data_IF_839890214810
#
_entry.id   IF_839890214810
#
_cell.length_a   1.000
_cell.length_b   1.000
_cell.length_c   1.000
_cell.angle_alpha   90.00
_cell.angle_beta   90.00
_cell.angle_gamma   90.00
#
_symmetry.space_group_name_H-M   'P 1'
#
loop_
_entity.id
_entity.type
_entity.pdbx_description
1 polymer ?
#
# COMPACT_ATOMS: atom_id res chain seq x y z
N UNK A 1 0.89 20.04 -19.76
CA UNK A 1 -0.02 20.44 -20.93
C UNK A 1 0.01 19.18 -22.19
N UNK A 2 -0.87 18.81 -22.60
CA UNK A 2 -1.96 17.82 -23.17
C UNK A 2 -2.14 17.82 -24.21
N UNK A 3 -1.39 17.79 -25.35
CA UNK A 3 -1.54 18.13 -27.06
C UNK A 3 -2.00 19.67 -26.70
N UNK A 4 -0.90 20.14 -26.80
CA UNK A 4 -1.24 21.81 -26.72
C UNK A 4 -1.89 22.46 -25.67
N UNK A 5 -2.69 21.41 -24.99
CA UNK A 5 -4.22 22.17 -23.78
C UNK A 5 -3.82 22.09 -22.58
N UNK A 6 -3.75 23.60 -21.75
CA UNK A 6 -3.56 23.27 -20.67
C UNK A 6 -4.61 22.64 -19.38
N UNK A 7 -4.33 21.26 -19.47
CA UNK A 7 -5.20 20.04 -18.65
C UNK A 7 -5.48 21.11 -17.34
N UNK A 8 -6.41 20.99 -17.14
CA UNK A 8 -6.83 21.22 -15.37
C UNK A 8 -7.42 20.00 -14.60
N UNK A 9 -7.75 19.03 -15.56
CA UNK A 9 -8.56 17.69 -15.21
C UNK A 9 -7.68 16.75 -14.89
N UNK A 10 -6.88 16.61 -15.16
CA UNK A 10 -5.51 15.46 -14.65
C UNK A 10 -4.69 15.85 -13.53
N UNK A 11 -4.78 15.52 -12.15
CA UNK A 11 -4.43 15.55 -11.27
C UNK A 11 -3.10 14.91 -11.24
N UNK A 12 -2.16 14.27 -11.98
CA UNK A 12 -1.14 13.11 -12.25
C UNK A 12 -1.57 13.14 -13.17
N UNK A 13 -0.16 12.54 -14.23
CA UNK A 13 0.36 12.02 -15.39
C UNK A 13 0.17 10.70 -15.37
N UNK A 14 -0.02 9.77 -14.12
CA UNK A 14 0.12 8.79 -13.85
C UNK A 14 -1.50 8.25 -14.30
N UNK A 15 -2.43 8.76 -14.24
CA UNK A 15 -3.63 8.74 -14.67
C UNK A 15 -3.86 8.50 -15.83
N UNK A 16 -3.02 9.04 -16.98
CA UNK A 16 -3.02 8.42 -18.44
C UNK A 16 -2.46 6.86 -18.95
N UNK A 17 -3.16 6.72 -19.78
CA UNK A 17 -2.85 5.19 -20.39
C UNK A 17 -1.03 5.43 -21.00
N UNK A 18 -0.23 4.69 -20.54
CA UNK A 18 1.23 4.81 -21.01
C UNK A 18 1.17 4.32 -22.75
N UNK A 19 0.51 3.70 -22.61
CA UNK A 19 0.13 2.93 -24.35
C UNK A 19 -0.15 4.13 -25.17
N UNK A 20 -0.98 5.25 -24.59
CA UNK A 20 -1.36 6.18 -25.49
C UNK A 20 -0.34 7.60 -25.53
N UNK A 21 0.32 7.76 -24.77
CA UNK A 21 1.70 8.47 -25.41
C UNK A 21 2.53 8.09 -26.47
N UNK A 22 2.67 8.87 -26.99
CA UNK A 22 3.70 9.28 -27.91
C UNK A 22 4.85 10.13 -27.43
N UNK A 23 4.89 10.95 -26.97
CA UNK A 23 6.15 11.37 -26.05
C UNK A 23 5.92 12.31 -25.04
N UNK A 24 7.45 12.39 -24.22
CA UNK A 24 7.04 13.51 -22.64
C UNK A 24 8.09 14.51 -23.25
N UNK A 25 8.06 15.48 -23.19
CA UNK A 25 8.97 16.84 -22.76
C UNK A 25 8.87 17.43 -21.34
N UNK A 26 9.77 17.84 -20.99
CA UNK A 26 10.14 18.57 -19.98
C UNK A 26 10.75 19.64 -20.16
N UNK A 27 9.99 21.00 -20.14
CA UNK A 27 10.41 22.29 -20.05
C UNK A 27 10.80 22.97 -19.01
N UNK A 28 11.91 22.98 -18.47
CA UNK A 28 12.71 23.84 -17.47
C UNK A 28 13.55 25.34 -17.93
N UNK A 29 13.59 25.67 -18.50
CA UNK A 29 14.69 26.52 -19.23
C UNK A 29 13.35 27.85 -19.11
N UNK A 30 13.64 29.30 -19.09
CA UNK A 30 13.23 30.25 -18.61
C UNK A 30 12.11 30.98 -20.67
N UNK A 31 13.30 30.57 -21.23
CA UNK A 31 12.76 31.04 -22.51
C UNK A 31 11.67 29.97 -23.11
N UNK A 32 11.79 28.37 -22.98
CA UNK A 32 10.72 27.60 -23.47
C UNK A 32 9.71 27.74 -22.42
N UNK A 33 9.64 27.94 -21.60
CA UNK A 33 8.46 28.53 -20.39
C UNK A 33 7.51 29.66 -20.65
N UNK A 34 8.32 30.83 -21.29
CA UNK A 34 7.58 32.11 -21.22
C UNK A 34 6.77 32.02 -21.82
N UNK A 35 6.38 31.63 -23.02
CA UNK A 35 4.83 31.52 -23.51
C UNK A 35 3.38 30.97 -23.01
N UNK A 36 3.75 30.47 -21.55
CA UNK A 36 2.77 29.68 -20.61
C UNK A 36 2.70 30.54 -19.38
N UNK A 37 3.50 31.64 -19.38
CA UNK A 37 3.64 32.80 -18.24
C UNK A 37 3.77 32.15 -16.98
N UNK A 38 3.18 33.11 -15.64
CA UNK A 38 3.25 32.40 -14.31
C UNK A 38 3.15 30.84 -14.07
N UNK A 39 2.24 30.81 -14.62
CA UNK A 39 2.32 28.69 -14.53
C UNK A 39 3.07 27.92 -14.73
N UNK A 40 4.46 28.31 -15.13
CA UNK A 40 5.80 27.81 -15.96
C UNK A 40 6.68 28.14 -15.22
N UNK A 41 6.54 28.45 -13.84
CA UNK A 41 7.93 29.41 -12.84
C UNK A 41 8.38 27.86 -12.57
N UNK A 42 7.69 26.52 -12.53
CA UNK A 42 8.42 25.31 -11.66
C UNK A 42 8.57 24.64 -13.26
N UNK A 43 8.59 24.96 -14.09
CA UNK A 43 8.50 24.07 -15.83
C UNK A 43 7.32 23.67 -16.07
N UNK A 44 7.17 22.60 -16.78
CA UNK A 44 6.42 22.06 -17.81
C UNK A 44 6.52 21.41 -18.65
N UNK A 45 5.25 20.08 -18.04
CA UNK A 45 5.41 18.93 -18.93
C UNK A 45 4.23 18.90 -19.95
N UNK A 46 5.02 18.56 -21.16
CA UNK A 46 4.30 18.52 -22.47
C UNK A 46 3.98 16.88 -22.82
N UNK A 47 3.05 16.34 -22.82
CA UNK A 47 2.60 15.53 -23.05
C UNK A 47 2.05 15.47 -24.52
N UNK A 48 2.72 14.46 -25.52
CA UNK A 48 1.83 14.39 -27.04
C UNK A 48 1.30 12.98 -26.98
N UNK A 49 0.02 12.99 -27.06
CA UNK A 49 -0.72 11.36 -27.47
C UNK A 49 -0.56 10.78 -28.81
N UNK A 50 -0.62 9.82 -28.90
CA UNK A 50 -0.83 8.95 -30.16
C UNK A 50 -1.59 9.56 -31.14
N UNK A 51 -1.05 10.20 -32.24
CA UNK A 51 -2.37 10.18 -33.22
C UNK A 51 -2.60 9.61 -34.93
N UNK A 52 -3.41 9.28 -35.47
CA UNK A 52 -3.74 8.34 -36.48
C UNK A 52 -2.44 8.58 -37.39
N UNK A 53 -1.99 7.59 -38.14
CA UNK A 53 -1.57 8.00 -39.42
C UNK A 53 -2.52 7.35 -41.19
N UNK A 54 -1.59 8.14 -41.73
CA UNK A 54 -1.87 7.64 -43.39
C UNK A 54 -1.72 6.37 -43.39
N UNK A 55 -2.71 5.45 -43.73
CA UNK A 55 -2.18 4.04 -43.95
C UNK A 55 -3.64 3.11 -43.74
N UNK A 56 -3.44 1.50 -43.87
CA UNK A 56 -4.43 0.84 -43.71
C UNK A 56 -4.98 0.34 -42.08
N UNK A 57 -5.90 0.68 -41.88
CA UNK A 57 -6.25 0.39 -40.13
C UNK A 57 -5.51 -0.87 -39.73
N UNK A 58 -4.75 -0.27 -38.33
CA UNK A 58 -3.62 -1.04 -37.59
C UNK A 58 -4.46 -1.40 -35.84
N UNK A 59 -5.21 -2.36 -35.58
CA UNK A 59 -5.04 -2.99 -34.77
C UNK A 59 -4.32 -3.52 -33.45
N UNK A 60 -4.36 -3.29 -32.43
CA UNK A 60 -3.10 -3.54 -31.75
C UNK A 60 -3.80 -3.91 -30.20
N UNK A 61 -3.99 -5.16 -29.86
CA UNK A 61 -4.10 -5.74 -28.18
C UNK A 61 -2.76 -6.38 -27.75
N UNK A 62 -2.66 -5.42 -26.21
CA UNK A 62 -2.31 -6.06 -25.92
C UNK A 62 -2.49 -6.26 -24.23
N UNK A 63 -1.98 -7.41 -23.57
CA UNK A 63 -2.35 -7.95 -22.41
C UNK A 63 -1.05 -8.09 -21.85
N UNK A 64 -1.44 -7.47 -19.97
CA UNK A 64 -0.15 -7.51 -19.45
C UNK A 64 -0.84 -8.13 -18.24
N UNK A 65 0.15 -9.28 -17.51
CA UNK A 65 0.19 -9.49 -16.00
C UNK A 65 1.35 -9.43 -15.07
N UNK A 66 0.90 -8.94 -14.15
CA UNK A 66 2.03 -8.52 -13.47
C UNK A 66 1.56 -9.41 -11.56
N UNK A 67 2.38 -9.59 -10.71
CA UNK A 67 2.45 -9.88 -9.31
C UNK A 67 3.38 -9.69 -8.74
N UNK A 68 2.72 -8.71 -7.75
CA UNK A 68 3.12 -7.62 -6.98
C UNK A 68 3.32 -8.16 -5.48
N UNK A 69 4.76 -8.30 -5.11
CA UNK A 69 4.93 -8.79 -3.78
C UNK A 69 5.66 -7.95 -3.04
N UNK A 70 5.81 -8.53 -1.29
CA UNK A 70 6.58 -7.05 -0.51
C UNK A 70 7.67 -7.87 -0.51
N UNK A 71 8.70 -6.56 -1.44
CA UNK A 71 10.53 -7.55 -1.98
C UNK A 71 10.85 -7.69 -0.70
N UNK A 72 10.70 -7.11 0.34
CA UNK A 72 11.34 -7.88 2.32
C UNK A 72 10.78 -7.44 2.68
N UNK A 73 10.63 -8.69 3.94
CA UNK A 73 10.03 -8.79 5.13
C UNK A 73 10.96 -7.78 6.24
N UNK A 74 10.54 -6.51 6.70
CA UNK A 74 10.80 -5.87 8.00
C UNK A 74 11.58 -7.11 9.04
N UNK A 75 12.59 -7.50 9.74
CA UNK A 75 13.21 -8.39 10.77
C UNK A 75 12.47 -7.71 12.03
N UNK A 76 11.21 -8.31 12.40
CA UNK A 76 10.38 -7.96 13.80
C UNK A 76 10.65 -8.89 14.30
N UNK A 77 10.79 -9.02 15.76
CA UNK A 77 11.11 -9.77 16.94
C UNK A 77 9.34 -10.67 17.02
N UNK A 78 9.88 -12.05 17.01
CA UNK A 78 8.69 -12.57 17.59
C UNK A 78 7.82 -12.30 18.89
N UNK A 79 6.62 -12.28 19.27
CA UNK A 79 6.50 -12.57 20.49
C UNK A 79 6.96 -12.62 21.47
N UNK A 80 7.67 -13.75 21.83
CA UNK A 80 8.63 -14.29 22.98
C UNK A 80 10.00 -13.77 23.15
N UNK A 81 10.12 -13.08 21.95
CA UNK A 81 11.82 -12.45 22.13
C UNK A 81 11.29 -10.73 22.48
N UNK A 82 10.27 -10.34 22.06
CA UNK A 82 10.05 -9.25 22.25
C UNK A 82 9.23 -9.22 24.16
N UNK A 83 8.77 -10.07 24.26
CA UNK A 83 8.03 -10.38 25.80
C UNK A 83 9.27 -10.66 26.22
N UNK A 84 10.17 -11.18 26.10
CA UNK A 84 11.60 -10.81 26.63
C UNK A 84 12.17 -10.08 27.10
N UNK A 85 12.55 -9.62 25.78
CA UNK A 85 13.22 -7.85 25.93
C UNK A 85 12.45 -6.90 26.85
N UNK A 86 10.93 -6.55 26.34
CA UNK A 86 10.46 -5.67 27.15
C UNK A 86 9.99 -6.35 28.99
N UNK A 87 9.81 -7.39 28.90
CA UNK A 87 9.25 -7.37 30.71
C UNK A 87 11.03 -7.32 31.63
N UNK A 88 12.15 -7.75 30.65
CA UNK A 88 13.55 -7.87 31.73
C UNK A 88 13.56 -6.15 31.34
N UNK A 89 13.63 -5.47 30.43
CA UNK A 89 13.83 -4.01 30.78
C UNK A 89 12.86 -2.90 31.92
N UNK A 90 12.02 -3.45 31.70
CA UNK A 90 10.70 -2.73 32.78
C UNK A 90 11.18 -3.16 34.19
N UNK A 91 11.91 -4.33 34.30
CA UNK A 91 12.27 -4.67 35.34
C UNK A 91 13.32 -3.99 35.76
N UNK A 92 14.28 -3.66 35.28
CA UNK A 92 15.72 -3.18 35.47
C UNK A 92 15.50 -1.34 35.59
N UNK A 93 14.21 -0.79 35.09
CA UNK A 93 13.67 0.63 35.40
C UNK A 93 13.06 0.55 36.35
N UNK A 94 11.96 0.06 36.56
CA UNK A 94 11.75 -0.11 37.94
C UNK A 94 12.07 -0.41 39.41
N UNK A 95 13.88 -1.00 39.00
CA UNK A 95 14.47 -0.94 39.90
C UNK A 95 15.23 0.56 40.40
N UNK A 96 15.55 0.81 39.26
CA UNK A 96 16.51 2.42 39.22
C UNK A 96 15.58 3.75 39.72
N UNK A 97 14.48 3.47 39.23
CA UNK A 97 13.49 4.59 39.61
C UNK A 97 11.99 4.46 40.19
N UNK A 98 11.86 4.03 41.18
CA UNK A 98 10.69 4.10 41.94
C UNK A 98 10.29 5.19 42.35
N UNK A 99 10.03 6.07 41.42
CA UNK A 99 9.39 7.76 41.89
C UNK A 99 8.47 7.84 40.72
N UNK A 100 8.38 7.52 39.84
CA UNK A 100 7.35 7.50 38.69
C UNK A 100 6.81 7.13 38.76
N UNK A 101 5.30 7.03 39.49
CA UNK A 101 4.34 6.17 39.46
C UNK A 101 4.01 4.65 39.88
N UNK A 102 5.31 4.86 40.79
CA UNK A 102 6.08 3.30 41.27
C UNK A 102 5.02 2.30 41.81
N UNK A 103 3.91 2.32 42.48
CA UNK A 103 3.31 1.35 42.98
C UNK A 103 2.30 0.93 41.84
N UNK A 104 1.34 1.73 41.27
CA UNK A 104 0.61 0.98 40.49
C UNK A 104 0.82 0.61 39.07
N UNK A 105 1.91 1.12 38.42
CA UNK A 105 2.62 0.48 37.29
C UNK A 105 3.58 -1.12 37.60
N UNK A 106 3.68 -1.02 39.07
CA UNK A 106 4.53 -2.14 39.04
C UNK A 106 3.48 -3.49 39.54
N UNK A 107 2.05 -3.07 40.07
CA UNK A 107 1.21 -4.24 40.09
C UNK A 107 0.57 -4.17 38.88
N UNK A 108 0.49 -3.57 37.65
CA UNK A 108 0.24 -3.78 36.41
C UNK A 108 1.22 -4.95 35.77
N UNK A 109 2.53 -4.37 36.11
CA UNK A 109 3.90 -4.97 35.80
C UNK A 109 3.47 -6.64 36.58
N UNK A 110 3.06 -6.56 37.80
CA UNK A 110 3.20 -7.97 38.33
C UNK A 110 2.07 -8.98 37.62
N UNK A 111 1.05 -8.16 37.37
CA UNK A 111 -0.54 -8.35 36.45
C UNK A 111 -0.03 -9.51 35.32
N UNK A 112 1.18 -9.34 34.76
CA UNK A 112 1.63 -9.59 33.59
C UNK A 112 1.52 -8.77 32.34
N UNK A 113 0.23 -8.04 32.58
CA UNK A 113 -0.10 -7.13 31.35
C UNK A 113 0.80 -5.52 30.94
N UNK A 114 1.32 -5.11 31.97
CA UNK A 114 2.21 -4.17 31.76
C UNK A 114 3.44 -4.17 31.02
N UNK A 115 3.80 -3.47 30.19
CA UNK A 115 5.31 -3.33 29.36
C UNK A 115 4.84 -3.73 28.02
N UNK A 116 3.68 -4.49 28.17
CA UNK A 116 3.03 -5.41 26.41
C UNK A 116 2.22 -4.64 25.74
N UNK A 117 2.12 -3.48 25.91
CA UNK A 117 0.94 -2.33 25.35
C UNK A 117 0.04 -2.66 24.33
N UNK A 118 -0.52 -3.49 24.50
CA UNK A 118 -1.67 -3.92 24.12
C UNK A 118 -2.90 -3.17 24.42
N UNK A 119 -2.28 -2.31 25.26
CA UNK A 119 -2.30 -0.90 25.86
C UNK A 119 -3.97 -0.18 25.31
N UNK A 120 -4.77 -0.94 25.32
CA UNK A 120 -6.11 -0.49 24.83
C UNK A 120 -7.37 -1.23 25.62
N UNK A 121 -7.64 -1.25 26.72
CA UNK A 121 -8.37 -1.69 27.75
C UNK A 121 -9.75 -1.87 26.88
N UNK A 122 -10.31 -1.74 25.68
CA UNK A 122 -11.48 -1.75 25.28
C UNK A 122 -10.96 -3.18 24.24
N UNK A 123 -9.88 -3.02 23.70
CA UNK A 123 -9.61 -5.19 23.22
C UNK A 123 -9.67 -5.84 24.31
N UNK A 124 -10.83 -6.50 24.52
CA UNK A 124 -11.46 -7.57 25.39
C UNK A 124 -10.54 -8.73 25.16
N UNK A 125 -9.47 -8.45 24.18
CA UNK A 125 -8.28 -9.83 24.22
C UNK A 125 -6.98 -9.18 24.18
N UNK A 126 -6.53 -9.43 25.56
CA UNK A 126 -5.29 -9.52 26.37
C UNK A 126 -4.44 -10.38 24.98
N UNK A 127 -3.81 -10.44 24.71
CA UNK A 127 -3.09 -11.56 23.54
C UNK A 127 -1.95 -11.91 25.10
N UNK A 128 -1.77 -11.38 25.90
CA UNK A 128 -0.57 -11.72 27.14
C UNK A 128 -1.20 -11.35 28.06
N UNK A 129 -0.93 -12.56 28.87
CA UNK A 129 -1.85 -13.02 30.47
C UNK A 129 -0.66 -13.76 31.11
N UNK A 130 -0.87 -13.60 32.72
CA UNK A 130 -0.77 -14.84 33.45
C UNK A 130 -1.40 -16.20 33.16
N UNK A 131 -1.05 -17.40 33.15
CA UNK A 131 -1.68 -18.78 32.95
C UNK A 131 -2.43 -18.80 34.13
N UNK A 132 -2.38 -18.53 35.12
CA UNK A 132 -2.92 -19.15 36.33
C UNK A 132 -4.19 -18.25 36.43
N UNK A 133 -3.98 -16.46 35.81
CA UNK A 133 -4.99 -15.73 35.19
C UNK A 133 -5.99 -15.99 34.53
N UNK A 134 -5.53 -16.50 33.59
CA UNK A 134 -6.22 -17.25 32.47
C UNK A 134 -6.87 -17.84 32.59
N UNK A 135 -6.55 -19.40 33.16
CA UNK A 135 -6.78 -20.26 33.74
C UNK A 135 -8.38 -20.09 34.21
N UNK A 136 -7.99 -19.02 35.73
CA UNK A 136 -8.75 -18.84 36.92
C UNK A 136 -10.13 -17.93 35.97
N UNK A 137 -9.86 -16.87 34.82
CA UNK A 137 -11.14 -16.29 34.45
C UNK A 137 -11.42 -16.79 33.30
N UNK A 138 -11.39 -18.00 32.51
CA UNK A 138 -11.67 -18.80 31.14
C UNK A 138 -12.04 -20.29 30.98
N UNK A 139 -11.78 -20.48 32.73
CA UNK A 139 -11.20 -22.13 32.67
C UNK A 139 -10.57 -23.04 31.58
N UNK A 140 -10.02 -24.29 32.48
CA UNK A 140 -9.30 -25.54 31.48
C UNK A 140 -9.53 -25.24 30.12
N UNK A 141 -10.91 -26.02 30.20
CA UNK A 141 -11.36 -26.39 28.67
C UNK A 141 -11.21 -25.18 27.45
N UNK A 142 -11.30 -24.40 27.79
CA UNK A 142 -11.14 -22.85 26.63
C UNK A 142 -9.60 -22.92 26.82
N UNK A 143 -8.39 -22.70 27.72
CA UNK A 143 -7.14 -22.58 27.44
C UNK A 143 -6.54 -23.45 26.78
N UNK A 144 -6.94 -25.09 27.45
CA UNK A 144 -6.60 -25.89 26.50
C UNK A 144 -6.56 -26.00 24.88
N UNK A 145 -7.60 -25.44 24.47
CA UNK A 145 -8.47 -25.20 22.97
C UNK A 145 -7.35 -23.84 22.39
N UNK A 146 -7.33 -23.01 22.93
CA UNK A 146 -6.16 -22.03 22.68
C UNK A 146 -4.75 -22.31 22.34
N UNK A 147 -4.10 -23.46 23.01
CA UNK A 147 -2.90 -24.10 22.93
C UNK A 147 -2.83 -24.63 21.87
N UNK A 148 -4.01 -25.86 21.89
CA UNK A 148 -3.91 -26.99 20.60
C UNK A 148 -4.11 -26.77 19.42
N UNK A 149 -5.00 -25.30 19.30
CA UNK A 149 -5.44 -25.23 18.32
C UNK A 149 -5.95 -23.80 17.60
N UNK A 150 -5.74 -22.55 18.60
CA UNK A 150 -5.83 -21.29 17.62
C UNK A 150 -3.94 -20.67 18.06
N UNK A 151 -3.28 -21.85 18.32
CA UNK A 151 -1.86 -21.73 18.34
C UNK A 151 -1.12 -20.39 19.53
N UNK A 152 -1.65 -20.21 20.40
CA UNK A 152 -1.88 -19.61 21.68
C UNK A 152 -0.03 -20.70 22.27
N UNK A 153 0.77 -20.00 23.13
CA UNK A 153 1.80 -20.15 23.66
C UNK A 153 1.86 -20.55 24.90
N UNK A 154 3.62 -21.13 25.61
CA UNK A 154 3.32 -20.58 27.31
C UNK A 154 5.08 -20.54 26.92
N UNK A 155 4.82 -19.48 28.42
CA UNK A 155 6.10 -19.34 28.50
C UNK A 155 6.68 -18.85 29.61
N UNK A 156 7.91 -19.25 30.47
CA UNK A 156 8.22 -19.01 31.87
C UNK A 156 8.31 -17.20 32.17
N UNK A 157 7.83 -16.68 32.42
CA UNK A 157 8.00 -14.81 32.81
C UNK A 157 9.36 -14.75 32.93
N UNK A 158 10.59 -13.79 32.31
CA UNK A 158 12.09 -13.73 32.89
C UNK A 158 11.99 -12.93 33.85
N UNK A 159 11.14 -12.39 34.72
CA UNK A 159 11.10 -11.95 35.71
C UNK A 159 10.56 -12.31 37.03
N UNK A 160 9.57 -12.90 36.93
CA UNK A 160 8.81 -13.90 37.99
C UNK A 160 8.94 -14.85 37.78
N UNK A 161 9.27 -15.36 37.15
CA UNK A 161 9.31 -17.12 37.04
C UNK A 161 7.92 -18.00 36.73
N UNK A 162 6.87 -17.05 36.74
CA UNK A 162 5.34 -17.23 36.60
C UNK A 162 5.32 -18.07 34.88
N UNK A 163 4.33 -18.87 34.75
CA UNK A 163 4.00 -19.19 33.34
C UNK A 163 3.23 -17.75 33.05
N UNK A 164 3.43 -17.50 31.49
CA UNK A 164 2.64 -15.96 31.01
C UNK A 164 1.84 -17.17 29.18
N UNK A 165 0.90 -16.81 29.49
CA UNK A 165 0.18 -17.43 28.14
C UNK A 165 0.44 -16.24 26.86
N UNK A 166 0.64 -16.44 25.57
CA UNK A 166 0.42 -15.79 24.66
C UNK A 166 -0.07 -15.87 23.23
N UNK A 167 -0.11 -15.35 22.24
CA UNK A 167 0.03 -15.52 21.00
C UNK A 167 0.93 -14.69 20.02
N UNK A 168 1.35 -15.64 19.43
CA UNK A 168 2.59 -14.83 18.54
C UNK A 168 1.98 -14.69 17.05
N UNK A 169 1.37 -13.05 16.93
CA UNK A 169 0.61 -12.56 15.94
C UNK A 169 1.52 -11.70 14.63
N UNK A 170 2.08 -12.67 13.32
CA UNK A 170 2.74 -12.57 12.73
C UNK A 170 1.70 -10.83 11.90
N UNK A 171 2.19 -9.91 11.94
CA UNK A 171 1.32 -8.56 11.92
C UNK A 171 1.39 -8.29 10.26
N UNK A 172 2.81 -8.61 9.57
CA UNK A 172 3.54 -8.45 8.20
C UNK A 172 2.51 -9.63 7.89
N UNK A 173 2.22 -10.62 8.50
CA UNK A 173 1.67 -11.67 7.73
C UNK A 173 0.18 -11.23 7.37
N UNK A 174 -0.43 -10.97 7.83
CA UNK A 174 -1.83 -10.42 8.27
C UNK A 174 -2.22 -9.35 7.79
N UNK A 175 -1.43 -8.05 7.57
CA UNK A 175 -1.26 -6.86 6.42
C UNK A 175 -1.19 -7.02 4.83
N UNK A 176 -0.16 -7.72 4.75
CA UNK A 176 0.29 -8.02 3.27
C UNK A 176 -0.51 -8.92 2.70
N UNK A 177 -0.39 -9.59 1.22
CA UNK A 177 -0.70 -10.21 0.53
C UNK A 177 -0.16 -10.21 -0.66
N UNK A 178 0.15 -11.22 -1.65
CA UNK A 178 0.28 -10.90 -3.02
C UNK A 178 -0.70 -10.62 -3.85
N UNK A 179 -0.59 -9.03 -4.88
CA UNK A 179 -1.24 -8.36 -5.06
C UNK A 179 -0.88 -8.85 -6.95
N UNK A 180 -1.99 -8.80 -7.35
CA UNK A 180 -2.02 -9.37 -9.19
C UNK A 180 -2.73 -7.78 -9.52
N UNK A 181 -2.01 -8.29 -10.96
CA UNK A 181 -2.03 -6.95 -12.21
C UNK A 181 -2.46 -7.61 -13.33
N UNK A 182 -3.56 -7.17 -14.19
CA UNK A 182 -4.13 -6.83 -15.17
C UNK A 182 -4.51 -6.00 -15.44
N UNK A 183 -3.70 -5.79 -16.77
CA UNK A 183 -3.89 -4.51 -17.44
C UNK A 183 -4.57 -5.08 -19.40
N UNK A 184 -5.01 -4.59 -19.86
CA UNK A 184 -5.72 -4.96 -21.10
C UNK A 184 -5.46 -3.33 -22.09
N UNK A 185 -4.88 -3.19 -23.13
CA UNK A 185 -4.71 -2.63 -23.49
C UNK A 185 -5.24 -2.54 -25.44
N UNK A 186 -6.02 -2.10 -26.14
CA UNK A 186 -6.44 -1.53 -27.29
C UNK A 186 -6.42 -0.59 -28.12
N UNK A 187 -5.75 -0.82 -29.11
CA UNK A 187 -5.51 0.25 -30.23
C UNK A 187 -6.08 0.25 -31.16
N UNK A 188 -6.69 0.94 -32.05
CA UNK A 188 -6.73 1.11 -33.18
C UNK A 188 -6.40 2.37 -34.01
N UNK A 189 -5.53 2.22 -35.01
CA UNK A 189 -5.47 3.65 -35.71
C UNK A 189 -5.33 3.76 -37.28
N UNK A 190 -5.77 4.66 -38.02
CA UNK A 190 -5.74 4.65 -39.75
C UNK A 190 -6.10 6.35 -39.72
N UNK A 191 -6.19 5.61 -41.39
CA UNK A 191 -6.47 7.34 -41.71
C UNK A 191 -6.44 7.40 -43.25
N UNK A 192 -6.66 8.48 -43.90
CA UNK A 192 -6.25 8.58 -45.05
C UNK A 192 -6.17 10.11 -45.63
N UNK A 193 -6.01 10.79 -46.41
CA UNK A 193 -4.98 12.00 -46.72
C UNK A 193 -5.77 13.08 -45.80
N UNK A 194 -7.20 13.33 -45.82
CA UNK A 194 -8.39 13.72 -45.34
C UNK A 194 -8.59 13.38 -44.09
N UNK A 195 -8.60 12.26 -43.47
CA UNK A 195 -8.89 12.08 -42.02
C UNK A 195 -7.85 10.76 -41.42
N UNK A 196 -6.95 11.00 -40.43
CA UNK A 196 -6.62 10.50 -39.44
C UNK A 196 -6.92 10.09 -38.30
N UNK A 197 -6.83 9.19 -37.52
CA UNK A 197 -7.62 8.68 -36.05
C UNK A 197 -7.11 7.61 -35.37
N UNK A 198 -7.12 7.61 -33.94
CA UNK A 198 -6.26 7.02 -32.78
C UNK A 198 -7.43 6.59 -32.11
N UNK A 199 -7.70 5.49 -31.66
CA UNK A 199 -8.50 5.58 -30.21
C UNK A 199 -7.73 3.95 -29.90
N UNK A 200 -7.76 4.26 -28.31
CA UNK A 200 -7.21 3.65 -27.51
C UNK A 200 -8.29 3.65 -26.44
N UNK A 201 -8.26 2.15 -25.46
CA UNK A 201 -8.74 1.53 -24.60
C UNK A 201 -8.23 1.17 -23.86
N UNK A 202 -7.94 1.26 -22.25
CA UNK A 202 -7.53 0.22 -21.21
C UNK A 202 -8.71 0.04 -20.08
N UNK A 203 -8.44 -1.21 -19.97
CA UNK A 203 -8.75 -1.92 -18.59
C UNK A 203 -7.67 -2.14 -17.84
N UNK A 204 -7.42 -1.82 -16.19
CA UNK A 204 -6.43 -1.94 -15.74
C UNK A 204 -6.99 -2.48 -13.90
N UNK A 205 -7.34 -3.36 -13.72
CA UNK A 205 -7.24 -4.26 -12.31
C UNK A 205 -5.62 -4.65 -11.27
N UNK A 206 -5.42 -3.99 -10.72
CA UNK A 206 -4.45 -3.91 -9.90
C UNK A 206 -5.12 -4.17 -8.53
N UNK A 207 -4.48 -5.27 -7.64
CA UNK A 207 -4.89 -5.53 -6.54
C UNK A 207 -3.17 -4.72 -5.95
N UNK A 208 -2.96 -4.52 -4.67
CA UNK A 208 -2.03 -3.63 -3.77
C UNK A 208 -1.30 -5.16 -3.15
N UNK A 209 -0.51 -4.90 -2.38
CA UNK A 209 0.18 -5.60 -1.64
C UNK A 209 -0.42 -5.45 -0.32
N UNK A 210 -1.10 -4.85 -0.06
CA UNK A 210 -1.45 -4.43 1.15
C UNK A 210 -3.56 -5.36 1.10
N UNK A 211 -3.71 -5.88 2.15
CA UNK A 211 -5.05 -6.66 1.85
C UNK A 211 -6.30 -5.81 1.86
N UNK A 212 -7.07 -5.93 1.25
CA UNK A 212 -7.91 -4.89 0.79
C UNK A 212 -7.92 -3.72 -0.01
N UNK A 213 -7.09 -3.55 -0.66
CA UNK A 213 -6.26 -2.57 -1.87
C UNK A 213 -6.43 -3.11 -3.19
N UNK A 214 -7.24 -1.68 -3.41
CA UNK A 214 -7.65 -2.53 -5.21
C UNK A 214 -8.09 -1.54 -5.81
N UNK A 215 -7.31 -1.28 -6.79
CA UNK A 215 -7.13 -0.27 -8.19
C UNK A 215 -7.75 -0.25 -9.34
N UNK A 216 -8.97 -0.11 -9.88
CA UNK A 216 -9.42 0.02 -11.34
C UNK A 216 -9.36 1.15 -12.29
N UNK A 217 -8.44 1.18 -13.00
CA UNK A 217 -8.64 2.53 -13.70
C UNK A 217 -9.21 1.43 -15.59
N UNK A 218 -10.54 2.52 -15.88
CA UNK A 218 -11.02 2.60 -16.88
C UNK A 218 -10.42 4.34 -18.12
N UNK A 219 -9.62 3.65 -19.11
CA UNK A 219 -9.69 5.06 -19.82
C UNK A 219 -9.99 4.35 -21.75
N UNK A 220 -9.89 6.27 -22.29
CA UNK A 220 -10.84 5.55 -23.42
C UNK A 220 -9.62 7.00 -23.81
N UNK A 221 -9.31 7.20 -24.80
CA UNK A 221 -8.50 8.42 -25.71
C UNK A 221 -9.38 7.88 -27.50
N UNK A 222 -9.44 9.34 -28.04
CA UNK A 222 -9.59 9.47 -28.85
C UNK A 222 -9.05 10.67 -29.61
N UNK A 223 -8.53 10.27 -30.66
CA UNK A 223 -7.58 11.59 -31.05
C UNK A 223 -8.12 11.50 -32.66
N UNK A 224 -8.58 12.65 -33.59
CA UNK A 224 -9.00 12.85 -34.76
C UNK A 224 -8.59 13.88 -35.45
N UNK A 225 -8.05 13.66 -36.67
CA UNK A 225 -8.09 15.07 -37.46
C UNK A 225 -8.10 14.92 -38.70
N UNK A 226 -9.22 15.93 -38.81
CA UNK A 226 -9.80 16.39 -40.47
C UNK A 226 -9.79 16.92 -40.99
N UNK A 227 -9.50 17.25 -42.29
CA UNK A 227 -8.69 18.25 -43.27
C UNK A 227 -9.89 18.79 -44.61
N UNK A 228 -10.38 19.45 -43.84
CA UNK A 228 -11.57 20.27 -44.59
C UNK A 228 -11.56 20.82 -45.81
N UNK A 229 -10.52 21.41 -46.32
CA UNK A 229 -9.86 21.44 -47.80
C UNK A 229 -8.74 21.96 -47.87
N UNK A 230 -8.31 21.92 -49.45
CA UNK A 230 -6.83 22.71 -49.69
C UNK A 230 -6.95 24.05 -50.28
N UNK A 231 -8.77 24.73 -49.79
CA UNK A 231 -8.90 25.77 -50.64
C UNK A 231 -9.62 26.85 -49.66
N UNK A 232 -8.54 26.89 -49.19
CA UNK A 232 -8.08 28.61 -48.67
C UNK A 232 -6.89 29.15 -48.36
#
# INVERSE_FOLDING_TARGET
IIDGIISQGFRNISDMNPADIESIEVLKDAASTAIYGSRAANGIILVKTKAGQKGKPTVSLRYTYGVEQQPQRIPLLNARDYITLSRSNIAKFNQADLTYNGKEDQAKFLSGSFGMSTGNPRNSKNTLEFLDVYLQKYGQGYVSNLLEHEGWQTMADPVTGKQLIFQDNDFQKATFTTGQKHEVDLSISGGTEAINYYVGLRYLNQDGILRGTNYKNYSVLFNGNYKLSEAW
#
